data_IF_867047731621
#
_entry.id   IF_867047731621
#
_cell.length_a   1.000
_cell.length_b   1.000
_cell.length_c   1.000
_cell.angle_alpha   90.00
_cell.angle_beta   90.00
_cell.angle_gamma   90.00
#
_symmetry.space_group_name_H-M   'P 1'
#
loop_
_entity.id
_entity.type
_entity.pdbx_description
1 polymer ?
#
# COMPACT_ATOMS: atom_id res chain seq x y z
N UNK A 1 2.28 -3.59 8.15
CA UNK A 1 2.06 -3.66 7.10
C UNK A 1 1.75 -4.54 6.38
N UNK A 2 2.51 -5.68 6.33
CA UNK A 2 2.70 -6.76 5.54
C UNK A 2 1.38 -7.69 5.95
N UNK A 3 1.23 -7.53 7.16
CA UNK A 3 -0.53 -8.40 7.59
C UNK A 3 -1.49 -7.81 7.24
N UNK A 4 -1.48 -6.47 6.67
CA UNK A 4 -2.46 -5.32 6.11
C UNK A 4 -2.61 -6.10 4.95
N UNK A 5 -2.03 -6.57 4.12
CA UNK A 5 -2.02 -6.87 2.64
C UNK A 5 -2.51 -8.82 2.75
N UNK A 6 -2.09 -9.35 3.49
CA UNK A 6 -2.67 -10.57 3.63
C UNK A 6 -4.13 -10.49 4.20
N UNK A 7 -4.92 -9.57 5.31
CA UNK A 7 -5.69 -9.68 5.36
C UNK A 7 -6.70 -9.43 4.50
N UNK A 8 -6.00 -8.19 3.74
CA UNK A 8 -7.01 -8.26 2.35
C UNK A 8 -7.37 -8.57 1.65
N UNK A 9 -6.03 -9.89 1.05
CA UNK A 9 -6.30 -11.23 0.39
C UNK A 9 -6.91 -11.84 1.37
N UNK A 10 -7.23 -11.94 2.34
CA UNK A 10 -7.91 -13.45 3.12
C UNK A 10 -9.28 -12.67 2.82
N UNK A 11 -9.45 -11.30 2.78
CA UNK A 11 -11.12 -10.84 2.75
C UNK A 11 -11.69 -11.01 1.34
N UNK A 12 -10.78 -11.18 0.14
CA UNK A 12 -10.76 -11.01 -1.29
C UNK A 12 -10.94 -12.36 -1.56
N UNK A 13 -10.52 -13.47 -1.04
CA UNK A 13 -10.49 -14.86 -1.26
C UNK A 13 -11.31 -15.53 -0.80
N UNK A 14 -12.04 -15.02 0.41
CA UNK A 14 -12.91 -16.00 1.21
C UNK A 14 -14.07 -15.65 1.00
N UNK A 15 -14.27 -14.20 1.25
CA UNK A 15 -15.57 -13.62 1.49
C UNK A 15 -16.13 -13.11 0.14
N UNK A 16 -14.70 -12.92 -0.68
CA UNK A 16 -15.10 -12.01 -2.07
C UNK A 16 -15.48 -10.49 -2.06
N UNK A 17 -15.00 -9.83 -0.67
CA UNK A 17 -15.07 -8.84 -0.41
C UNK A 17 -13.70 -7.86 -0.80
N UNK A 18 -13.85 -6.57 -1.18
CA UNK A 18 -12.85 -5.76 -1.35
C UNK A 18 -13.23 -4.93 -0.10
N UNK A 19 -12.00 -3.91 0.49
CA UNK A 19 -12.05 -3.06 1.66
C UNK A 19 -12.42 -1.76 0.93
N UNK A 20 -12.15 -1.17 -0.11
CA UNK A 20 -12.02 0.09 -0.76
C UNK A 20 -11.73 1.40 0.28
N UNK A 21 -11.56 1.39 1.37
CA UNK A 21 -11.35 2.64 2.30
C UNK A 21 -9.99 2.43 2.86
N UNK A 22 -8.90 1.57 2.60
CA UNK A 22 -7.69 1.30 3.48
C UNK A 22 -7.28 2.95 3.76
N UNK A 23 -6.78 3.15 5.13
CA UNK A 23 -6.16 4.41 5.59
C UNK A 23 -5.34 4.15 6.90
N UNK A 24 -4.98 5.41 7.55
CA UNK A 24 -4.28 5.14 8.39
C UNK A 24 -4.92 4.67 9.95
N UNK A 25 -6.31 5.21 9.88
CA UNK A 25 -7.90 5.22 11.04
C UNK A 25 -8.28 3.55 10.60
N UNK A 26 -8.25 3.02 9.36
CA UNK A 26 -8.56 1.62 9.37
C UNK A 26 -7.61 0.62 9.58
N UNK A 27 -6.46 0.70 10.27
CA UNK A 27 -5.06 -0.49 10.12
C UNK A 27 -4.99 0.31 11.68
N UNK A 28 -5.70 -1.01 12.57
CA UNK A 28 -5.55 -0.73 13.79
C UNK A 28 -4.07 -2.04 14.46
N UNK A 29 -3.46 -2.07 15.41
CA UNK A 29 -2.33 -2.84 15.95
C UNK A 29 -3.58 -3.82 16.42
N UNK A 30 -3.13 -5.17 16.43
CA UNK A 30 -3.74 -6.00 17.08
C UNK A 30 -4.02 -5.86 18.73
N UNK A 31 -4.88 -6.83 19.46
CA UNK A 31 -5.06 -6.43 20.59
C UNK A 31 -4.29 -7.49 20.95
N UNK A 32 -3.60 -7.43 22.05
CA UNK A 32 -2.81 -8.29 22.74
C UNK A 32 -2.93 -9.12 23.73
N UNK A 33 -4.02 -9.73 23.02
CA UNK A 33 -5.37 -10.92 24.37
C UNK A 33 -5.53 -12.23 23.43
N UNK A 34 -5.19 -13.04 24.60
CA UNK A 34 -5.26 -14.44 24.57
C UNK A 34 -6.42 -14.56 23.60
N UNK A 35 -7.73 -14.11 23.82
CA UNK A 35 -9.25 -13.92 22.84
C UNK A 35 -8.81 -13.89 21.46
N UNK A 36 -8.30 -12.71 21.99
CA UNK A 36 -7.73 -12.24 19.82
C UNK A 36 -6.37 -13.21 19.32
N UNK A 37 -6.22 -14.04 19.83
CA UNK A 37 -4.85 -14.55 19.37
C UNK A 37 -5.89 -16.69 19.11
N UNK A 38 -6.67 -16.73 19.93
CA UNK A 38 -7.39 -17.84 20.03
C UNK A 38 -8.44 -18.23 18.65
N UNK A 39 -9.25 -16.82 18.86
CA UNK A 39 -9.93 -16.59 17.35
C UNK A 39 -9.12 -16.79 16.53
N UNK A 40 -7.98 -16.40 16.00
CA UNK A 40 -7.02 -16.35 14.63
C UNK A 40 -6.61 -17.20 14.56
N UNK A 41 -5.81 -18.15 15.12
CA UNK A 41 -5.76 -19.52 15.61
C UNK A 41 -6.83 -21.02 14.87
N UNK A 42 -8.24 -20.35 15.19
CA UNK A 42 -9.08 -21.12 15.09
C UNK A 42 -9.61 -20.78 13.41
N UNK A 43 -9.15 -19.41 13.30
CA UNK A 43 -9.48 -19.08 11.93
C UNK A 43 -8.72 -19.21 10.96
N UNK A 44 -9.45 -20.13 9.80
CA UNK A 44 -9.11 -19.94 8.59
C UNK A 44 -8.28 -18.95 7.91
N UNK A 45 -6.93 -19.21 7.54
CA UNK A 45 -5.93 -18.12 6.68
C UNK A 45 -5.61 -18.71 6.10
N UNK A 46 -5.93 -18.09 4.57
CA UNK A 46 -5.49 -19.09 2.90
C UNK A 46 -3.78 -18.14 2.84
N UNK A 47 -4.13 -16.70 2.91
CA UNK A 47 -2.77 -16.08 2.81
C UNK A 47 -2.02 -15.92 3.98
N UNK A 48 -0.62 -16.38 4.06
CA UNK A 48 0.18 -16.35 5.74
C UNK A 48 0.46 -15.13 6.04
N UNK A 49 0.47 -14.85 7.08
CA UNK A 49 0.80 -13.53 7.57
C UNK A 49 2.42 -13.81 8.17
N UNK A 50 2.74 -12.33 8.51
CA UNK A 50 4.59 -12.43 8.48
C UNK A 50 5.05 -12.87 9.61
N UNK A 51 4.30 -13.66 10.61
CA UNK A 51 4.90 -14.61 11.54
C UNK A 51 4.99 -15.69 11.20
N UNK A 52 4.16 -16.44 10.47
CA UNK A 52 4.09 -17.93 9.69
C UNK A 52 4.96 -17.75 8.78
N UNK A 53 5.61 -16.61 7.62
CA UNK A 53 6.68 -16.75 6.77
C UNK A 53 7.54 -16.43 7.22
N UNK A 54 7.97 -15.79 7.93
CA UNK A 54 9.45 -15.70 8.94
C UNK A 54 10.28 -16.84 9.63
N UNK A 55 8.93 -17.80 10.26
CA UNK A 55 9.11 -19.12 10.78
C UNK A 55 9.59 -20.09 10.06
N UNK A 56 9.58 -19.81 8.84
CA UNK A 56 9.52 -20.96 7.72
C UNK A 56 9.05 -22.74 8.09
N UNK A 57 7.60 -22.11 8.58
CA UNK A 57 7.26 -23.65 8.97
C UNK A 57 5.66 -23.48 8.72
N UNK A 58 5.30 -24.22 8.01
CA UNK A 58 3.67 -24.29 8.00
C UNK A 58 2.61 -24.62 8.81
N UNK A 59 3.42 -25.51 10.01
CA UNK A 59 2.29 -25.47 11.36
C UNK A 59 2.27 -24.63 12.07
N UNK A 60 3.32 -23.28 12.39
CA UNK A 60 2.82 -22.24 12.72
C UNK A 60 1.79 -21.41 12.74
N UNK A 61 0.88 -21.55 13.87
CA UNK A 61 -0.29 -20.78 13.87
C UNK A 61 -0.36 -19.23 13.26
N UNK A 62 -1.33 -18.68 12.73
CA UNK A 62 -1.26 -16.98 12.61
C UNK A 62 -1.52 -16.42 14.06
N UNK A 63 -0.62 -15.34 13.59
CA UNK A 63 -0.98 -14.37 14.49
C UNK A 63 0.07 -12.76 14.11
N UNK A 64 -1.59 -12.41 13.48
CA UNK A 64 -1.85 -11.05 12.67
C UNK A 64 -1.52 -10.41 13.52
N UNK A 65 -0.69 -9.14 13.06
CA UNK A 65 -0.45 -8.12 14.47
C UNK A 65 -0.86 -7.03 13.96
N UNK A 66 -1.87 -7.18 13.18
CA UNK A 66 -2.64 -6.12 12.67
C UNK A 66 -3.69 -6.22 12.17
N UNK A 67 -5.53 -5.67 13.06
CA UNK A 67 -6.64 -5.69 12.44
C UNK A 67 -6.54 -4.18 11.34
N UNK A 68 -7.36 -4.98 10.24
CA UNK A 68 -8.33 -3.83 9.41
C UNK A 68 -9.28 -3.74 9.48
N UNK A 69 -10.36 -2.64 9.59
CA UNK A 69 -11.05 -2.69 10.23
C UNK A 69 -12.28 -1.02 9.19
N UNK A 70 -13.73 -0.86 9.96
CA UNK A 70 -14.75 -0.15 8.40
C UNK A 70 -14.88 -0.68 7.39
N UNK A 71 -15.50 -1.74 6.97
CA UNK A 71 -16.01 -2.47 6.00
C UNK A 71 -17.45 -1.66 5.32
N UNK A 72 -17.16 -0.26 6.09
CA UNK A 72 -18.96 0.49 5.94
C UNK A 72 -18.51 0.51 4.03
N UNK A 73 -17.19 0.96 3.66
CA UNK A 73 -17.28 1.26 1.99
C UNK A 73 -16.77 0.41 1.25
N UNK A 74 -16.86 -1.13 2.17
CA UNK A 74 -16.52 -2.00 1.26
C UNK A 74 -17.61 -2.40 0.19
N UNK A 75 -17.44 -3.54 -0.65
CA UNK A 75 -17.85 -4.29 -1.84
C UNK A 75 -17.92 -5.61 -1.87
N UNK A 76 -18.83 -6.09 -1.08
CA UNK A 76 -19.11 -7.51 -1.67
C UNK A 76 -19.43 -7.87 -3.49
N UNK A 77 -18.36 -8.95 -4.08
CA UNK A 77 -18.85 -9.27 -5.45
C UNK A 77 -19.41 -10.21 -5.63
N UNK A 78 -20.09 -10.73 -4.33
CA UNK A 78 -20.88 -12.01 -5.02
C UNK A 78 -22.20 -11.29 -5.23
N UNK A 79 -22.47 -10.02 -5.11
CA UNK A 79 -24.06 -9.10 -5.15
C UNK A 79 -23.83 -7.97 -5.76
N UNK A 80 -24.72 -8.27 -7.08
CA UNK A 80 -25.09 -7.02 -8.21
C UNK A 80 -24.98 -5.74 -7.95
N UNK A 81 -25.27 -5.04 -6.62
CA UNK A 81 -25.19 -3.82 -5.97
C UNK A 81 -23.59 -3.40 -5.93
N UNK A 82 -23.01 -4.61 -5.47
CA UNK A 82 -21.26 -4.48 -5.42
C UNK A 82 -20.84 -3.92 -6.61
N UNK A 83 -21.20 -4.33 -8.00
CA UNK A 83 -21.02 -4.22 -9.17
C UNK A 83 -20.62 -2.67 -9.19
N UNK A 84 -22.01 -1.96 -9.37
CA UNK A 84 -22.51 -0.65 -9.64
C UNK A 84 -21.45 -0.18 -8.94
N UNK A 85 -21.38 0.04 -6.93
CA UNK A 85 -20.37 0.37 -6.18
C UNK A 85 -18.98 0.79 -6.60
N UNK A 86 -18.72 -0.47 -7.56
CA UNK A 86 -17.28 -0.46 -8.11
C UNK A 86 -16.62 0.81 -8.71
N UNK A 87 -17.62 1.79 -9.26
CA UNK A 87 -17.27 2.93 -9.93
C UNK A 87 -17.65 4.40 -9.38
N UNK A 88 -17.91 3.79 -8.24
CA UNK A 88 -17.74 5.18 -7.18
C UNK A 88 -16.21 5.37 -6.83
N UNK A 89 -16.01 6.67 -6.31
CA UNK A 89 -14.30 7.56 -6.11
C UNK A 89 -15.04 7.38 -4.32
N UNK A 90 -14.74 6.29 -3.66
CA UNK A 90 -14.88 5.59 -2.38
C UNK A 90 -13.32 5.11 -2.06
N UNK A 91 -13.20 6.29 -0.59
CA UNK A 91 -11.83 6.14 0.05
C UNK A 91 -11.39 7.10 0.66
N UNK A 92 -10.52 7.26 1.59
CA UNK A 92 -10.39 8.50 2.27
C UNK A 92 -9.24 8.90 1.74
N UNK A 93 -9.74 10.39 1.46
CA UNK A 93 -9.11 11.34 -0.07
C UNK A 93 -7.71 11.06 -0.15
N UNK A 94 -6.60 11.48 1.47
CA UNK A 94 -5.50 10.99 1.45
C UNK A 94 -4.86 10.03 0.78
N UNK A 95 -5.32 9.11 0.95
CA UNK A 95 -5.13 7.36 0.53
C UNK A 95 -5.43 6.78 -0.25
N UNK A 96 -6.65 7.24 -1.11
CA UNK A 96 -7.64 6.50 -2.39
C UNK A 96 -6.51 6.19 -3.26
N UNK A 97 -6.69 5.18 -3.98
CA UNK A 97 -5.82 5.09 -5.13
C UNK A 97 -5.76 6.70 -6.13
N UNK A 98 -5.15 6.54 -6.99
CA UNK A 98 -5.37 7.49 -7.75
C UNK A 98 -6.19 7.46 -8.91
N UNK A 99 -6.68 6.29 -9.85
CA UNK A 99 -7.38 5.72 -10.48
C UNK A 99 -8.75 6.18 -10.02
N UNK A 100 -9.01 5.70 -8.45
CA UNK A 100 -10.54 5.91 -8.39
C UNK A 100 -10.35 7.55 -7.64
N UNK A 101 -9.65 7.83 -7.31
CA UNK A 101 -9.08 9.49 -7.00
C UNK A 101 -9.99 10.68 -8.01
N UNK A 102 -9.45 9.75 -9.05
CA UNK A 102 -9.91 10.42 -10.98
C UNK A 102 -11.45 10.01 -11.02
N UNK A 103 -11.83 8.55 -10.59
CA UNK A 103 -13.16 8.00 -11.35
C UNK A 103 -12.58 7.59 -13.08
N UNK A 104 -11.38 7.38 -13.08
CA UNK A 104 -11.27 6.96 -14.34
C UNK A 104 -9.90 6.28 -14.45
N UNK A 105 -9.96 5.10 -15.79
CA UNK A 105 -8.50 5.00 -15.92
C UNK A 105 -7.17 6.15 -16.62
N UNK A 106 -5.96 5.51 -15.70
CA UNK A 106 -5.00 5.97 -16.36
C UNK A 106 -4.98 5.79 -17.66
N UNK A 107 -4.06 6.73 -18.37
CA UNK A 107 -3.32 6.05 -19.61
C UNK A 107 -2.69 5.06 -19.96
N UNK A 108 -2.64 4.36 -20.73
CA UNK A 108 -1.82 3.21 -21.24
C UNK A 108 -0.30 3.40 -21.53
N UNK A 109 -0.11 4.92 -21.59
CA UNK A 109 1.37 5.34 -22.28
C UNK A 109 1.98 5.70 -21.25
N UNK A 110 1.43 6.78 -20.13
CA UNK A 110 1.89 7.17 -19.44
C UNK A 110 2.23 5.76 -18.23
N UNK A 111 0.99 4.96 -18.09
CA UNK A 111 0.92 3.94 -16.86
C UNK A 111 1.21 3.13 -17.06
N UNK A 112 2.24 2.15 -17.87
CA UNK A 112 2.42 1.31 -18.78
C UNK A 112 2.79 0.31 -17.26
N UNK A 113 2.73 -1.01 -17.48
CA UNK A 113 3.05 -2.60 -17.10
C UNK A 113 4.65 -2.90 -17.54
N UNK A 114 4.65 -2.28 -18.75
CA UNK A 114 6.16 -3.08 -19.90
C UNK A 114 6.95 -3.24 -19.16
N UNK A 115 7.49 -2.47 -18.43
CA UNK A 115 8.66 -2.48 -17.83
C UNK A 115 8.75 -3.25 -16.27
N UNK A 116 7.63 -2.97 -15.84
CA UNK A 116 7.70 -3.18 -14.67
C UNK A 116 7.50 -5.20 -13.89
N UNK A 117 8.73 -5.21 -13.74
CA UNK A 117 8.66 -6.77 -13.32
C UNK A 117 8.44 -7.33 -11.73
N UNK A 118 8.15 -8.02 -11.33
CA UNK A 118 7.52 -9.28 -10.29
C UNK A 118 8.96 -8.95 -9.09
N UNK A 119 8.56 -8.18 -7.92
CA UNK A 119 9.84 -8.04 -7.23
C UNK A 119 10.83 -9.59 -6.87
N UNK A 120 12.01 -9.80 -7.50
CA UNK A 120 12.52 -11.07 -7.25
C UNK A 120 13.04 -11.00 -6.05
N UNK A 121 12.73 -12.74 -5.48
CA UNK A 121 13.61 -12.68 -4.07
C UNK A 121 13.98 -13.84 -4.38
N UNK A 122 15.83 -13.54 -4.21
CA UNK A 122 16.99 -14.67 -4.66
C UNK A 122 18.06 -14.41 -3.37
N UNK A 123 17.78 -15.53 -3.32
CA UNK A 123 19.29 -16.16 -2.11
C UNK A 123 18.19 -16.52 -1.19
N UNK A 124 19.46 -15.93 0.36
CA UNK A 124 18.10 -16.24 1.78
C UNK A 124 16.80 -15.71 1.38
N UNK A 125 16.20 -15.01 0.33
CA UNK A 125 15.38 -14.54 0.99
C UNK A 125 13.92 -15.21 -0.22
N UNK A 126 14.38 -16.32 -1.39
CA UNK A 126 14.21 -17.68 -2.15
C UNK A 126 13.20 -18.26 -0.97
N UNK A 127 13.89 -18.79 -0.29
CA UNK A 127 13.48 -19.94 1.13
C UNK A 127 12.36 -18.79 1.96
N UNK A 128 11.81 -17.87 1.79
CA UNK A 128 10.95 -17.40 1.90
C UNK A 128 9.67 -17.36 1.80
N UNK A 129 10.07 -17.41 0.03
CA UNK A 129 8.56 -17.59 -1.09
C UNK A 129 8.07 -18.85 -1.14
N UNK A 130 8.33 -20.00 -0.30
CA UNK A 130 8.17 -20.93 -0.27
C UNK A 130 7.22 -21.21 0.87
N UNK A 131 7.00 -20.22 1.51
CA UNK A 131 6.14 -20.29 2.52
C UNK A 131 4.99 -18.96 2.51
N UNK A 132 5.76 -17.64 1.39
CA UNK A 132 4.23 -17.34 0.78
C UNK A 132 3.68 -18.22 0.05
N UNK A 133 2.30 -17.72 0.07
CA UNK A 133 1.17 -18.59 -0.80
C UNK A 133 1.53 -17.34 -2.47
N UNK A 134 2.84 -18.38 -2.62
CA UNK A 134 3.26 -17.44 -3.90
C UNK A 134 3.44 -17.54 -5.43
N UNK A 135 3.35 -19.35 -5.60
CA UNK A 135 3.94 -20.25 -6.57
C UNK A 135 2.66 -20.02 -7.54
N UNK A 136 2.13 -19.01 -7.96
CA UNK A 136 0.64 -18.92 -8.67
C UNK A 136 0.98 -17.62 -9.41
N UNK A 137 2.35 -17.07 -8.50
CA UNK A 137 2.40 -15.27 -9.21
C UNK A 137 3.79 -15.47 -9.80
N UNK A 138 4.30 -16.51 -10.18
CA UNK A 138 5.92 -16.30 -11.13
C UNK A 138 5.40 -16.88 -12.84
N UNK A 139 4.59 -14.96 -13.07
CA UNK A 139 4.25 -15.54 -14.44
C UNK A 139 5.74 -14.48 -15.35
N UNK A 140 6.60 -15.60 -15.88
CA UNK A 140 6.97 -15.45 -17.01
C UNK A 140 6.36 -14.81 -18.44
N UNK A 141 6.85 -13.28 -19.05
CA UNK A 141 6.43 -13.06 -19.64
C UNK A 141 5.76 -13.90 -20.62
N UNK A 142 4.00 -13.64 -20.20
CA UNK A 142 3.04 -13.73 -21.29
C UNK A 142 2.83 -12.95 -22.01
N UNK A 143 2.89 -13.07 -23.68
CA UNK A 143 2.48 -12.22 -24.76
C UNK A 143 1.72 -11.73 -24.59
N UNK A 144 1.11 -10.65 -24.32
CA UNK A 144 -0.16 -10.31 -23.63
C UNK A 144 -1.34 -10.52 -25.20
N UNK A 145 -2.46 -11.50 -24.59
CA UNK A 145 -3.53 -11.92 -25.51
C UNK A 145 -4.27 -10.29 -26.24
N UNK A 146 -3.84 -10.57 -27.76
CA UNK A 146 -4.28 -9.47 -28.68
C UNK A 146 -5.83 -8.88 -28.77
N UNK A 147 -6.82 -9.80 -28.09
CA UNK A 147 -7.80 -9.49 -27.83
C UNK A 147 -8.39 -9.10 -26.28
N UNK A 148 -7.98 -8.34 -25.52
CA UNK A 148 -8.30 -8.26 -24.16
C UNK A 148 -9.42 -7.59 -24.46
N UNK A 149 -10.71 -7.19 -23.25
CA UNK A 149 -11.64 -6.41 -23.52
C UNK A 149 -11.39 -4.96 -23.40
N UNK A 150 -11.80 -4.06 -23.93
CA UNK A 150 -11.76 -2.42 -23.45
C UNK A 150 -11.43 -2.56 -22.27
N UNK A 151 -10.54 -1.90 -21.29
CA UNK A 151 -10.56 -2.08 -20.07
C UNK A 151 -11.65 -0.61 -19.35
N UNK A 152 -12.57 -1.45 -18.50
CA UNK A 152 -13.50 0.03 -17.96
C UNK A 152 -12.97 0.30 -16.33
N UNK A 153 -13.35 1.13 -16.02
CA UNK A 153 -12.97 1.86 -14.72
C UNK A 153 -14.14 1.22 -13.79
N UNK A 154 -13.06 0.32 -12.69
CA UNK A 154 -13.85 0.39 -11.96
C UNK A 154 -12.72 -0.43 -10.79
N UNK A 155 -13.08 0.02 -9.34
CA UNK A 155 -12.88 -0.51 -8.35
C UNK A 155 -11.94 -1.94 -7.84
N UNK A 156 -10.68 -2.47 -8.27
CA UNK A 156 -10.08 -3.51 -8.11
C UNK A 156 -9.19 -3.84 -7.07
N UNK A 157 -8.87 -4.61 -6.69
CA UNK A 157 -8.17 -5.66 -5.06
C UNK A 157 -6.67 -4.71 -5.27
N UNK A 158 -5.88 -4.26 -6.36
CA UNK A 158 -4.64 -3.43 -6.62
C UNK A 158 -5.08 -1.94 -5.91
N UNK A 159 -6.40 -1.29 -6.27
CA UNK A 159 -6.03 -0.20 -5.40
C UNK A 159 -6.53 -0.13 -4.04
N UNK A 160 -6.73 -1.18 -3.40
CA UNK A 160 -6.29 -1.38 -2.09
C UNK A 160 -5.33 -1.48 -1.47
N UNK A 161 -4.24 -2.29 -2.52
CA UNK A 161 -2.68 -2.07 -2.50
C UNK A 161 -2.22 -0.98 -2.55
N UNK A 162 -2.31 0.13 -3.41
CA UNK A 162 -2.30 1.07 -4.11
C UNK A 162 -2.51 2.20 -2.75
N UNK A 163 -3.40 1.62 -2.03
CA UNK A 163 -3.98 3.02 -0.55
C UNK A 163 -3.00 2.27 0.42
N UNK A 164 -2.66 1.04 0.69
CA UNK A 164 -1.57 0.42 1.60
C UNK A 164 -0.22 1.38 1.03
N UNK A 165 -0.43 1.16 0.17
CA UNK A 165 1.40 2.16 -0.24
C UNK A 165 1.02 3.09 0.34
N UNK A 166 -0.02 4.07 -0.38
CA UNK A 166 0.27 5.58 0.52
C UNK A 166 0.17 5.76 1.85
N UNK A 167 -0.70 5.04 2.86
CA UNK A 167 -0.26 4.93 4.35
C UNK A 167 1.02 4.98 4.78
N UNK A 168 2.02 3.70 4.19
CA UNK A 168 3.00 3.42 4.23
C UNK A 168 3.94 4.85 4.14
N UNK A 169 3.66 5.14 2.50
CA UNK A 169 4.60 6.74 2.64
C UNK A 169 4.33 7.94 3.28
N UNK A 170 2.80 8.13 3.47
CA UNK A 170 2.94 9.02 4.39
C UNK A 170 3.58 9.10 5.69
N UNK A 171 2.95 8.11 6.61
CA UNK A 171 3.69 7.36 8.03
C UNK A 171 5.09 7.55 7.93
N UNK A 172 6.01 6.74 6.86
CA UNK A 172 7.11 7.23 6.56
C UNK A 172 7.88 8.38 6.46
N UNK A 173 7.28 9.49 5.80
CA UNK A 173 7.22 10.97 5.52
C UNK A 173 7.58 11.54 6.76
N UNK A 174 6.50 11.48 7.48
CA UNK A 174 6.05 12.05 8.54
C UNK A 174 6.99 11.44 9.89
N UNK A 175 7.36 10.67 9.55
CA UNK A 175 8.42 9.86 9.92
C UNK A 175 9.72 10.28 10.74
N UNK A 176 10.65 10.65 11.59
CA UNK A 176 12.04 10.28 11.96
C UNK A 176 12.91 9.16 12.47
N UNK A 177 14.24 8.92 12.50
CA UNK A 177 15.02 8.48 13.50
C UNK A 177 14.47 8.98 15.10
N UNK A 178 14.85 8.05 16.24
CA UNK A 178 14.84 8.16 17.64
C UNK A 178 15.91 8.84 17.66
N UNK A 179 15.61 10.02 18.80
CA UNK A 179 16.93 11.29 18.74
C UNK A 179 17.36 11.46 17.74
N UNK A 180 16.97 11.60 16.65
CA UNK A 180 17.29 12.56 15.31
C UNK A 180 16.53 14.17 15.89
N UNK A 181 17.37 15.05 15.17
CA UNK A 181 17.05 16.64 15.11
C UNK A 181 15.82 16.69 13.55
N UNK A 182 15.13 18.09 14.32
CA UNK A 182 14.11 17.87 13.33
C UNK A 182 15.17 18.93 12.02
N UNK A 183 14.68 18.88 10.70
CA UNK A 183 15.56 19.81 9.37
C UNK A 183 15.14 21.12 9.36
N UNK A 184 16.28 22.15 9.86
CA UNK A 184 15.96 23.65 10.10
C UNK A 184 15.14 23.94 8.85
N UNK A 185 15.05 23.70 7.72
CA UNK A 185 14.56 23.95 6.79
C UNK A 185 14.28 22.20 5.54
N UNK A 186 13.15 22.21 5.59
CA UNK A 186 12.52 20.74 4.90
C UNK A 186 12.77 21.00 3.44
N UNK A 187 13.28 20.09 2.84
CA UNK A 187 13.38 19.81 1.49
C UNK A 187 12.04 20.25 0.68
N UNK A 188 12.39 20.83 -0.44
CA UNK A 188 10.95 20.85 -1.13
C UNK A 188 10.25 20.38 -1.92
N UNK A 189 10.57 18.99 -1.62
CA UNK A 189 9.97 17.96 -2.15
C UNK A 189 9.09 17.21 -1.09
N UNK A 190 9.39 16.76 -0.05
CA UNK A 190 8.95 16.69 1.31
C UNK A 190 7.74 17.65 1.33
N UNK A 191 8.18 19.54 1.42
CA UNK A 191 7.24 20.21 1.67
C UNK A 191 6.09 19.83 0.36
N UNK A 192 6.07 20.10 -0.81
CA UNK A 192 4.72 19.69 -1.50
C UNK A 192 4.12 18.41 -1.46
N UNK A 193 5.20 17.12 -0.79
CA UNK A 193 4.41 15.57 -0.81
C UNK A 193 3.24 16.40 0.74
N UNK A 194 4.05 16.65 1.50
CA UNK A 194 2.82 16.98 2.49
C UNK A 194 1.82 17.50 2.17
N UNK A 195 1.80 18.52 1.40
CA UNK A 195 1.22 19.30 1.18
C UNK A 195 -0.42 18.92 0.41
N UNK A 196 0.67 18.28 -0.44
CA UNK A 196 -0.28 17.76 -1.62
C UNK A 196 -1.51 16.52 -1.22
N UNK A 197 -0.46 14.96 -0.30
CA UNK A 197 -1.41 14.80 0.48
C UNK A 197 -2.10 14.85 1.62
N UNK A 198 -2.39 16.11 2.33
CA UNK A 198 -2.72 16.81 3.25
C UNK A 198 -3.75 17.62 2.38
N UNK A 199 -3.98 18.15 1.03
CA UNK A 199 -5.49 19.16 1.11
C UNK A 199 -5.88 18.24 -0.21
N UNK A 200 -5.20 16.68 -0.68
CA UNK A 200 -5.46 15.98 -1.37
C UNK A 200 -7.50 15.38 -1.45
N UNK A 201 -8.24 16.07 -2.60
CA UNK A 201 -9.58 15.74 -2.48
C UNK A 201 -10.03 14.62 -3.74
N UNK A 202 -10.49 13.66 -3.92
CA UNK A 202 -11.11 13.32 -5.28
C UNK A 202 -11.70 14.08 -5.98
N UNK A 203 -11.48 14.44 -7.14
CA UNK A 203 -12.12 15.13 -8.13
C UNK A 203 -12.67 14.38 -9.31
N UNK A 204 -13.91 14.04 -9.77
CA UNK A 204 -14.08 13.44 -10.54
C UNK A 204 -13.81 14.22 -12.34
N UNK A 205 -13.04 13.18 -12.90
CA UNK A 205 -12.31 13.37 -14.64
C UNK A 205 -11.17 14.48 -14.28
N UNK A 206 -10.93 15.12 -12.87
CA UNK A 206 -9.55 15.70 -12.07
C UNK A 206 -8.11 14.67 -12.32
N UNK A 207 -7.47 15.68 -12.55
CA UNK A 207 -5.70 15.10 -12.24
C UNK A 207 -5.47 14.73 -11.20
N UNK A 208 -5.00 13.47 -10.15
CA UNK A 208 -4.46 13.38 -9.42
C UNK A 208 -2.89 14.16 -9.16
N UNK A 209 -3.11 14.71 -8.41
CA UNK A 209 -1.97 15.62 -7.89
C UNK A 209 -0.75 14.87 -7.40
N UNK A 210 -0.84 13.83 -7.26
CA UNK A 210 0.42 12.51 -6.19
C UNK A 210 1.39 12.57 -7.87
N UNK A 211 1.61 13.19 -8.50
CA UNK A 211 2.38 12.81 -9.33
C UNK A 211 4.40 12.88 -9.08
N UNK A 212 4.12 11.60 -7.87
CA UNK A 212 5.80 11.82 -7.67
C UNK A 212 6.71 11.35 -8.57
N UNK A 213 8.02 10.84 -8.71
CA UNK A 213 8.63 10.10 -9.22
C UNK A 213 9.60 9.28 -8.41
N UNK A 214 10.41 8.29 -9.01
CA UNK A 214 10.90 7.18 -8.21
C UNK A 214 12.08 8.32 -7.72
N UNK A 215 12.72 8.82 -8.30
CA UNK A 215 13.64 10.00 -7.20
C UNK A 215 13.55 10.98 -6.18
N UNK A 216 11.80 11.45 -5.83
CA UNK A 216 11.25 11.98 -5.61
C UNK A 216 11.46 11.56 -3.47
N UNK A 217 11.65 10.27 -3.71
CA UNK A 217 11.60 9.56 -2.35
C UNK A 217 12.26 9.74 -1.38
N UNK A 218 13.71 9.53 -1.52
CA UNK A 218 15.49 10.13 -1.27
C UNK A 218 14.77 11.91 -0.70
N UNK A 219 14.20 11.91 -0.82
CA UNK A 219 13.96 13.83 -0.58
C UNK A 219 12.58 13.93 0.43
N UNK A 220 11.30 12.99 0.26
CA UNK A 220 10.75 12.70 0.96
C UNK A 220 10.26 12.38 2.07
N UNK A 221 11.20 11.54 2.51
CA UNK A 221 12.12 10.79 3.86
C UNK A 221 12.62 11.92 4.71
N UNK A 222 12.78 11.87 5.58
CA UNK A 222 13.70 12.57 6.64
C UNK A 222 15.35 11.91 6.49
N UNK A 223 16.21 12.81 6.14
CA UNK A 223 17.72 11.98 6.26
C UNK A 223 18.05 11.18 6.76
N UNK A 224 18.00 10.78 7.65
CA UNK A 224 18.09 9.46 8.68
C UNK A 224 17.15 8.24 8.64
N UNK A 225 16.06 8.64 7.82
CA UNK A 225 15.77 7.40 7.50
C UNK A 225 15.63 7.03 5.59
N UNK A 226 16.75 7.55 5.11
CA UNK A 226 17.26 7.36 3.70
C UNK A 226 17.53 6.04 3.57
N UNK A 227 17.78 4.54 4.44
CA UNK A 227 18.32 3.31 4.12
C UNK A 227 16.85 2.95 4.18
N UNK A 228 15.64 3.54 4.24
CA UNK A 228 14.04 3.23 3.64
C UNK A 228 13.64 2.95 1.95
N UNK A 229 14.93 4.56 1.64
CA UNK A 229 14.37 5.08 0.33
C UNK A 229 13.78 3.67 -0.58
N UNK A 230 15.05 3.50 -0.78
CA UNK A 230 14.92 1.78 -1.76
C UNK A 230 13.66 0.87 -2.04
N UNK A 231 12.84 0.93 -0.60
CA UNK A 231 12.23 0.08 -0.51
C UNK A 231 10.79 0.74 -0.70
N UNK A 232 10.56 2.19 -0.56
CA UNK A 232 9.26 2.67 -0.40
C UNK A 232 9.85 3.03 -2.44
N UNK A 233 10.75 3.42 -2.79
CA UNK A 233 10.57 3.50 -4.62
C UNK A 233 10.63 2.37 -5.10
N UNK A 234 10.72 1.13 -5.08
CA UNK A 234 10.70 0.11 -5.43
C UNK A 234 8.94 -0.04 -5.59
N UNK A 235 8.64 0.29 -3.93
CA UNK A 235 6.87 -0.22 -3.85
C UNK A 235 6.09 1.12 -4.59
N UNK A 236 6.82 2.00 -5.19
CA UNK A 236 5.64 3.17 -6.15
C UNK A 236 5.98 2.95 -6.90
N UNK A 237 6.96 2.30 -7.41
CA UNK A 237 7.44 2.20 -8.93
C UNK A 237 6.26 0.73 -9.49
N UNK A 238 6.17 -0.27 -8.61
CA UNK A 238 5.32 -1.03 -8.64
C UNK A 238 3.40 -0.87 -8.69
N UNK A 239 3.28 -0.10 -7.57
CA UNK A 239 1.96 0.36 -7.90
C UNK A 239 1.64 1.51 -8.71
N UNK A 240 2.72 2.30 -9.58
CA UNK A 240 2.61 3.38 -10.26
C UNK A 240 2.10 2.78 -11.87
N UNK A 241 2.02 1.67 -11.86
CA UNK A 241 1.14 1.61 -13.52
C UNK A 241 -0.31 1.18 -13.10
N UNK A 242 -0.77 1.40 -13.85
CA UNK A 242 -2.61 0.81 -14.58
C UNK A 242 -2.83 -0.31 -14.84
N UNK A 243 -2.42 -1.34 -13.41
CA UNK A 243 -2.84 -2.73 -13.75
C UNK A 243 -4.23 -2.98 -14.06
N UNK A 244 -5.45 -2.21 -14.48
CA UNK A 244 -6.29 -2.59 -15.30
C UNK A 244 -6.58 -2.92 -16.56
N UNK A 245 -5.14 -2.89 -17.46
CA UNK A 245 -4.70 -3.48 -18.40
C UNK A 245 -3.85 -4.52 -18.60
N UNK A 246 -3.98 -5.15 -17.34
CA UNK A 246 -3.60 -6.48 -17.41
C UNK A 246 -4.39 -7.69 -16.93
N UNK A 247 -5.56 -7.86 -17.36
CA UNK A 247 -6.58 -8.81 -16.84
C UNK A 247 -5.91 -10.20 -17.19
N UNK A 248 -4.92 -10.00 -17.55
CA UNK A 248 -4.57 -11.81 -17.80
C UNK A 248 -4.10 -12.13 -16.55
N UNK A 249 -3.22 -11.34 -15.89
CA UNK A 249 -3.18 -11.28 -14.44
C UNK A 249 -3.64 -11.50 -12.92
N UNK A 250 -3.78 -12.47 -12.04
CA UNK A 250 -4.09 -12.45 -10.91
C UNK A 250 -4.63 -11.16 -10.21
N UNK A 251 -5.74 -11.28 -9.76
CA UNK A 251 -6.46 -9.83 -8.83
C UNK A 251 -5.01 -9.35 -7.67
N UNK A 252 -4.72 -10.18 -7.07
CA UNK A 252 -3.75 -10.38 -6.16
C UNK A 252 -2.36 -10.19 -6.80
N UNK A 253 -2.00 -9.95 -7.76
CA UNK A 253 -0.63 -9.57 -8.19
C UNK A 253 0.17 -8.79 -7.72
N UNK A 254 -0.56 -7.55 -7.41
CA UNK A 254 -0.32 -6.07 -6.79
C UNK A 254 -0.06 -6.30 -5.02
N UNK A 255 -0.69 -7.29 -4.65
CA UNK A 255 -0.61 -6.99 -3.16
C UNK A 255 0.77 -8.47 -3.40
N UNK A 256 0.44 -9.16 -3.96
CA UNK A 256 2.18 -10.15 -3.89
C UNK A 256 3.13 -9.52 -4.25
N UNK A 257 3.22 -8.60 -5.07
CA UNK A 257 4.55 -7.61 -5.72
C UNK A 257 4.64 -6.98 -3.84
N UNK A 258 4.18 -6.13 -3.55
CA UNK A 258 3.86 -5.39 -2.15
C UNK A 258 4.26 -6.23 -1.22
N UNK A 259 4.03 -7.23 -0.65
CA UNK A 259 4.48 -8.27 0.36
C UNK A 259 5.49 -8.84 0.34
N UNK A 260 5.78 -9.26 -1.10
CA UNK A 260 7.39 -9.26 -1.04
C UNK A 260 8.19 -8.32 -1.01
N UNK A 261 7.96 -6.64 -1.22
CA UNK A 261 8.82 -5.85 -1.23
C UNK A 261 9.10 -5.39 0.67
N UNK A 262 7.75 -5.32 1.27
CA UNK A 262 8.07 -4.94 2.78
C UNK A 262 8.48 -6.34 3.44
N UNK A 263 8.50 -7.91 2.92
CA UNK A 263 9.45 -9.03 3.29
C UNK A 263 10.77 -9.04 2.84
N UNK A 264 11.13 -8.29 2.19
CA UNK A 264 12.99 -7.74 1.79
C UNK A 264 13.23 -6.85 2.95
N UNK A 265 12.24 -6.13 3.03
CA UNK A 265 12.40 -4.91 4.07
C UNK A 265 12.73 -5.50 5.54
N UNK A 266 11.80 -6.51 5.57
CA UNK A 266 11.77 -6.77 7.08
C UNK A 266 13.18 -7.88 7.48
N UNK A 267 13.28 -8.56 6.77
CA UNK A 267 14.47 -8.94 6.55
C UNK A 267 15.65 -8.34 6.56
N UNK A 268 16.00 -7.91 5.97
CA UNK A 268 16.49 -6.31 6.36
C UNK A 268 16.93 -5.63 7.56
N UNK A 269 16.02 -5.53 8.00
CA UNK A 269 15.62 -5.42 9.68
C UNK A 269 16.08 -6.06 10.26
N UNK A 270 15.54 -7.92 10.09
CA UNK A 270 16.22 -8.46 11.23
C UNK A 270 17.42 -8.75 11.15
N UNK A 271 18.52 -8.46 10.18
CA UNK A 271 19.92 -8.76 9.51
C UNK A 271 20.64 -7.57 10.11
N UNK A 272 20.06 -6.84 11.04
CA UNK A 272 20.99 -5.57 11.40
C UNK A 272 20.81 -3.99 10.89
N UNK A 273 19.76 -3.93 9.76
CA UNK A 273 19.53 -2.61 9.14
C UNK A 273 18.21 -1.60 9.81
N UNK A 274 17.75 -2.74 11.44
CA UNK A 274 16.72 -1.83 11.76
C UNK A 274 16.87 -0.12 12.64
N UNK A 275 15.92 0.45 12.76
CA UNK A 275 16.00 2.01 12.85
C UNK A 275 15.09 2.01 13.45
N UNK A 276 15.09 2.13 15.05
CA UNK A 276 13.96 3.11 15.50
C UNK A 276 13.17 4.51 14.90
N UNK A 277 12.32 4.10 14.63
CA UNK A 277 11.25 5.11 14.11
C UNK A 277 10.03 5.99 15.02
N UNK A 278 10.38 6.71 15.34
CA UNK A 278 9.63 7.81 15.93
C UNK A 278 8.37 8.55 15.03
N UNK A 279 7.44 7.59 15.07
CA UNK A 279 6.05 7.60 14.23
C UNK A 279 5.50 9.13 13.94
N UNK A 280 5.62 10.40 13.33
CA UNK A 280 4.22 10.87 13.19
C UNK A 280 5.75 12.03 14.13
N UNK A 281 6.56 11.56 14.37
CA UNK A 281 7.67 12.90 14.94
C UNK A 281 8.16 13.84 14.06
N UNK A 282 8.14 14.00 12.59
CA UNK A 282 9.06 14.91 11.94
C UNK A 282 7.74 15.76 11.91
N UNK A 283 8.08 17.55 12.06
CA UNK A 283 7.18 18.69 11.67
C UNK A 283 6.68 19.17 10.66
N UNK A 284 5.16 19.63 10.49
CA UNK A 284 4.50 19.82 9.70
C UNK A 284 5.84 20.80 9.07
N UNK A 285 5.99 20.50 7.41
CA UNK A 285 6.54 21.61 6.66
C UNK A 285 6.18 22.82 6.53
N UNK A 286 6.41 24.26 6.50
CA UNK A 286 5.68 25.12 5.95
C UNK A 286 5.12 24.74 4.49
N UNK A 287 4.58 26.03 4.21
CA UNK A 287 3.51 25.77 2.89
C UNK A 287 4.70 25.94 1.91
N UNK A 288 4.51 25.70 0.64
CA UNK A 288 5.07 25.90 -0.68
C UNK A 288 5.64 26.84 -1.32
N UNK A 289 6.70 27.49 -1.56
CA UNK A 289 6.95 29.02 -2.11
C UNK A 289 5.45 29.30 -2.85
N UNK A 290 4.76 30.73 -2.61
CA UNK A 290 3.74 30.77 -3.80
C UNK A 290 2.22 30.39 -3.56
N UNK A 291 2.48 28.88 -2.31
CA UNK A 291 1.09 28.69 -1.70
C UNK A 291 1.01 29.36 -0.51
N UNK A 292 -0.49 30.33 -0.10
CA UNK A 292 -0.46 31.07 0.81
C UNK A 292 -0.35 30.04 1.98
N UNK A 293 -0.46 30.65 3.47
CA UNK A 293 -0.89 29.78 4.67
C UNK A 293 -2.04 29.12 4.38
N UNK A 294 -2.31 27.81 4.80
CA UNK A 294 -3.11 26.89 5.08
C UNK A 294 -3.77 27.70 6.26
N UNK A 295 -5.41 27.50 6.08
CA UNK A 295 -6.50 28.05 7.16
C UNK A 295 -6.20 27.22 8.63
N UNK A 296 -5.94 27.93 9.44
CA UNK A 296 -5.49 27.22 10.47
C UNK A 296 -7.13 27.36 10.79
N UNK A 297 -7.50 26.29 10.84
CA UNK A 297 -8.68 25.06 11.56
C UNK A 297 -8.55 23.71 10.74
N UNK A 298 -8.92 22.84 11.47
CA UNK A 298 -10.07 22.67 12.55
C UNK A 298 -9.15 22.33 14.64
N UNK A 299 -9.22 23.03 14.99
CA UNK A 299 -9.34 22.36 16.39
C UNK A 299 -10.27 21.30 16.57
N UNK A 300 -9.97 20.22 17.66
CA UNK A 300 -10.28 19.34 17.84
C UNK A 300 -12.03 19.86 18.68
N UNK A 301 -12.60 19.35 18.64
CA UNK A 301 -13.72 19.10 20.11
C UNK A 301 -12.82 18.23 21.20
#
# INVERSE_FOLDING_TARGET
MYDACAVQRNLYRKCKIMHRDISDKNIMFAPDTDAYRKRNREGYAEVKFVNQVLAKDKSVNPAPQCLVIDLGNGADLEVERGLDALREMTGTPKFIARSVSSGKLFGKKGFSSKEVDMPLMEGVLAEYLQFMHATEYQVLDSPGSTTLPEAKFAHRLFHDAESTFWVIAWTLARSIKVGSEQEEIPHIKFRLFFHIMSTHYPIPEGFDSRQFYYEDWKFNLHPDLAALVPMLANMFEYVRPEWAYRPDLDAEHVHEALMRLLLIEIVNIKNGTDIDIHIGGRDSPPPPPGQGRLPECYGLP
#
